data_IF_048468107749
#
_entry.id   IF_048468107749
#
_cell.length_a   1.000
_cell.length_b   1.000
_cell.length_c   1.000
_cell.angle_alpha   90.00
_cell.angle_beta   90.00
_cell.angle_gamma   90.00
#
_symmetry.space_group_name_H-M   'P 1'
#
loop_
_entity.id
_entity.type
_entity.pdbx_description
1 polymer ?
#
# COMPACT_ATOMS: atom_id res chain seq x y z
N UNK A 1 19.13 -9.93 12.91
CA UNK A 1 18.36 -8.65 12.55
C UNK A 1 16.79 -8.68 12.64
N UNK A 2 16.21 -8.13 13.91
CA UNK A 2 15.22 -8.24 13.99
C UNK A 2 14.53 -7.05 13.13
N UNK A 3 13.36 -7.77 11.90
CA UNK A 3 12.49 -7.05 10.97
C UNK A 3 11.41 -6.95 11.44
N UNK A 4 11.31 -5.89 12.39
CA UNK A 4 9.86 -5.50 12.93
C UNK A 4 8.82 -4.80 12.15
N UNK A 5 8.23 -6.17 11.35
CA UNK A 5 7.42 -6.47 10.78
C UNK A 5 5.91 -5.01 11.47
N UNK A 6 5.99 -4.07 10.80
CA UNK A 6 5.07 -3.27 11.08
C UNK A 6 4.01 -2.45 10.04
N UNK A 7 3.64 -3.02 9.10
CA UNK A 7 2.97 -2.85 7.75
C UNK A 7 1.87 -3.28 8.28
N UNK A 8 1.48 -4.30 8.73
CA UNK A 8 -0.17 -4.50 9.36
C UNK A 8 -1.22 -3.99 10.44
N UNK A 9 -0.26 -3.30 11.37
CA UNK A 9 -0.96 -2.71 12.19
C UNK A 9 -1.72 -1.53 12.37
N UNK A 10 -0.72 -0.67 11.92
CA UNK A 10 -1.64 0.85 11.61
C UNK A 10 -2.15 0.62 10.42
N UNK A 11 -2.76 -0.11 8.94
CA UNK A 11 -3.46 -0.04 8.23
C UNK A 11 -4.09 -0.98 9.10
N UNK A 12 -4.65 -1.75 9.81
CA UNK A 12 -5.51 -2.60 10.59
C UNK A 12 -6.40 -1.52 11.12
N UNK A 13 -5.50 -0.24 12.00
CA UNK A 13 -6.22 0.68 13.13
C UNK A 13 -6.83 1.37 11.90
N UNK A 14 -6.72 2.25 11.32
CA UNK A 14 -7.06 2.89 10.26
C UNK A 14 -8.19 2.18 9.62
N UNK A 15 -8.10 0.88 8.92
CA UNK A 15 -9.54 0.45 8.30
C UNK A 15 -10.67 -0.28 9.33
N UNK A 16 -9.90 -0.27 11.08
CA UNK A 16 -11.03 -0.90 11.32
C UNK A 16 -12.28 0.48 12.20
N UNK A 17 -11.44 1.86 12.06
CA UNK A 17 -12.43 3.13 12.31
C UNK A 17 -13.80 3.16 11.77
N UNK A 18 -13.30 3.12 10.30
CA UNK A 18 -14.15 2.70 9.41
C UNK A 18 -13.92 2.37 7.95
N UNK A 19 -14.52 1.58 7.45
CA UNK A 19 -13.90 1.03 6.04
C UNK A 19 -14.23 1.85 5.18
N UNK A 20 -13.02 2.43 3.84
CA UNK A 20 -13.17 3.10 3.17
C UNK A 20 -14.35 3.06 2.26
N UNK A 21 -14.49 3.98 1.36
CA UNK A 21 -15.88 3.56 0.57
C UNK A 21 -14.94 3.90 -0.82
N UNK A 22 -15.17 3.07 -1.41
CA UNK A 22 -14.92 2.63 -3.07
C UNK A 22 -15.57 4.17 -3.85
N UNK A 23 -14.88 4.85 -4.84
CA UNK A 23 -13.93 4.84 -5.25
C UNK A 23 -12.67 4.83 -4.35
N UNK A 24 -11.61 4.31 -4.50
CA UNK A 24 -10.41 4.94 -3.93
C UNK A 24 -9.07 5.20 -4.60
N UNK A 25 -8.21 5.71 -4.16
CA UNK A 25 -7.04 6.01 -4.49
C UNK A 25 -6.31 5.67 -3.69
N UNK A 26 -5.03 4.94 -4.12
CA UNK A 26 -4.04 3.95 -2.99
C UNK A 26 -2.73 4.43 -3.19
N UNK A 27 -2.18 5.26 -2.76
CA UNK A 27 -0.92 5.49 -2.57
C UNK A 27 0.10 4.64 -2.21
N UNK A 28 1.14 3.68 -2.65
CA UNK A 28 1.94 2.98 -1.64
C UNK A 28 3.48 3.16 -2.40
N UNK A 29 4.15 3.66 -1.32
CA UNK A 29 5.53 4.61 -1.69
C UNK A 29 6.29 3.35 -0.71
N UNK A 30 6.67 2.62 -1.77
CA UNK A 30 8.24 2.08 -1.65
C UNK A 30 9.42 2.09 -0.66
N UNK A 31 9.68 2.86 0.71
CA UNK A 31 11.16 3.11 0.83
C UNK A 31 12.37 2.39 0.94
N UNK A 32 13.13 2.43 0.46
CA UNK A 32 14.02 1.47 0.47
C UNK A 32 15.90 2.68 0.26
N UNK A 33 16.85 1.69 0.51
CA UNK A 33 18.04 2.31 0.41
C UNK A 33 19.00 2.64 -1.12
N UNK A 34 18.37 1.88 -1.79
CA UNK A 34 18.43 1.84 -2.95
C UNK A 34 17.18 2.47 -4.35
N UNK A 35 17.44 2.74 -4.95
CA UNK A 35 16.06 2.95 -6.22
C UNK A 35 16.43 1.87 -6.98
N UNK A 36 14.77 1.25 -7.00
CA UNK A 36 14.61 0.16 -7.61
C UNK A 36 14.18 0.59 -9.51
N UNK A 37 14.42 0.02 -10.54
CA UNK A 37 13.28 -0.94 -11.58
C UNK A 37 11.71 -0.32 -11.50
N UNK A 38 11.32 0.45 -12.11
CA UNK A 38 9.63 0.56 -11.48
C UNK A 38 8.75 -0.98 -12.15
N UNK A 39 9.05 -2.11 -12.28
CA UNK A 39 8.55 -3.29 -12.59
C UNK A 39 8.76 -4.12 -10.80
N UNK A 40 10.21 -4.02 -10.69
CA UNK A 40 10.70 -4.32 -8.98
C UNK A 40 9.90 -3.53 -8.03
N UNK A 41 8.98 -2.44 -8.34
CA UNK A 41 8.81 -1.51 -7.12
C UNK A 41 7.44 -2.00 -7.05
N UNK A 42 7.01 -2.05 -8.46
CA UNK A 42 5.52 -2.86 -8.36
C UNK A 42 5.41 -4.38 -7.96
N UNK A 43 6.48 -5.30 -8.03
CA UNK A 43 6.10 -6.55 -7.57
C UNK A 43 6.83 -6.58 -6.30
N UNK A 44 7.75 -5.31 -5.78
CA UNK A 44 7.84 -5.47 -4.33
C UNK A 44 6.61 -5.05 -3.41
N UNK A 45 5.74 -4.35 -4.27
CA UNK A 45 4.14 -3.57 -3.38
C UNK A 45 3.25 -4.55 -3.72
N UNK A 46 3.16 -5.22 -4.53
CA UNK A 46 1.95 -6.38 -4.84
C UNK A 46 1.34 -7.07 -3.53
N UNK A 47 2.30 -7.47 -2.86
CA UNK A 47 1.04 -8.32 -1.03
C UNK A 47 1.18 -7.12 -0.65
N UNK A 48 1.16 -6.26 -1.17
CA UNK A 48 1.48 -5.04 -0.06
C UNK A 48 -0.56 -4.34 -0.68
N UNK A 49 -0.91 -4.29 -1.45
CA UNK A 49 -1.79 -4.00 -3.10
C UNK A 49 -3.13 -5.32 -2.44
N UNK A 50 -2.42 -6.30 -2.35
CA UNK A 50 -3.51 -7.86 -2.05
C UNK A 50 -4.00 -7.77 -0.42
N UNK A 51 -3.46 -7.30 0.09
CA UNK A 51 -3.71 -7.06 1.77
C UNK A 51 -4.70 -6.09 2.10
N UNK A 52 -4.55 -4.82 1.01
CA UNK A 52 -5.18 -3.32 0.95
C UNK A 52 -6.94 -4.48 0.53
N UNK A 53 -6.84 -4.54 -0.57
CA UNK A 53 -7.76 -4.87 -1.02
C UNK A 53 -8.49 -6.55 -0.55
N UNK A 54 -8.02 -7.06 0.49
CA UNK A 54 -8.15 -8.46 0.70
C UNK A 54 -9.45 -7.52 2.38
N UNK A 55 -8.88 -6.20 2.97
CA UNK A 55 -9.15 -5.98 3.91
C UNK A 55 -10.55 -5.09 3.71
N UNK A 56 -10.46 -4.51 2.29
CA UNK A 56 -11.64 -3.46 1.24
C UNK A 56 -12.28 -4.34 1.20
N UNK A 57 -12.17 -5.54 0.87
CA UNK A 57 -13.29 -6.64 0.17
C UNK A 57 -13.50 -6.37 -1.22
N UNK A 58 -12.98 -5.76 -1.94
CA UNK A 58 -12.69 -5.69 -3.10
C UNK A 58 -12.02 -6.15 -4.06
N UNK A 59 -12.28 -6.66 -4.85
CA UNK A 59 -10.98 -7.17 -5.90
C UNK A 59 -10.04 -6.21 -6.48
N UNK A 60 -8.62 -6.77 -6.58
CA UNK A 60 -7.62 -5.61 -6.64
C UNK A 60 -7.50 -5.19 -8.14
N UNK A 61 -8.29 -5.89 -8.91
CA UNK A 61 -7.85 -5.54 -10.20
C UNK A 61 -9.37 -4.78 -10.63
N UNK A 62 -10.59 -4.06 -9.40
CA UNK A 62 -11.58 -3.77 -9.85
C UNK A 62 -11.12 -2.03 -10.16
N UNK A 63 -11.51 -1.56 -11.13
CA UNK A 63 -11.52 -0.44 -11.76
C UNK A 63 -11.46 0.81 -10.90
N UNK A 64 -12.43 0.84 -9.58
CA UNK A 64 -12.93 1.70 -8.89
C UNK A 64 -11.06 2.10 -7.68
N UNK A 65 -10.67 1.60 -8.16
CA UNK A 65 -9.25 1.37 -7.30
C UNK A 65 -8.41 1.88 -8.51
N UNK A 66 -8.22 3.29 -8.18
CA UNK A 66 -6.28 3.72 -8.73
C UNK A 66 -5.64 3.70 -7.76
N UNK A 67 -4.70 2.79 -8.49
CA UNK A 67 -3.05 2.35 -7.41
C UNK A 67 -2.08 3.02 -8.20
N UNK A 68 -1.52 3.89 -7.60
CA UNK A 68 -0.07 4.33 -7.55
C UNK A 68 1.36 3.45 -6.50
N UNK A 69 1.82 3.04 -7.63
CA UNK A 69 3.06 2.69 -7.20
C UNK A 69 4.20 3.34 -7.24
N UNK A 70 4.59 4.05 -6.08
CA UNK A 70 5.91 4.75 -5.72
C UNK A 70 7.16 4.37 -5.32
N UNK A 71 8.30 5.56 -5.19
CA UNK A 71 9.55 5.07 -4.33
C UNK A 71 10.11 5.82 -4.01
N UNK A 72 10.76 6.09 -2.79
CA UNK A 72 11.34 6.98 -2.28
C UNK A 72 13.07 6.25 -1.71
N UNK A 73 13.99 7.28 -1.57
CA UNK A 73 14.95 6.45 -0.87
C UNK A 73 14.83 7.21 0.65
N UNK A 74 15.15 5.59 1.80
CA UNK A 74 15.25 5.69 2.98
C UNK A 74 16.06 4.38 3.56
N UNK A 75 16.57 4.95 5.05
CA UNK A 75 17.71 4.56 5.63
C UNK A 75 16.83 2.96 5.89
N UNK A 76 15.57 2.14 5.66
CA UNK A 76 14.68 1.18 6.28
C UNK A 76 14.38 1.17 4.90
N UNK A 77 13.77 -0.47 4.90
CA UNK A 77 12.44 -0.75 3.99
C UNK A 77 11.42 -0.88 4.99
N UNK A 78 10.35 0.04 3.89
CA UNK A 78 9.17 0.69 4.73
C UNK A 78 8.38 0.48 3.70
N UNK A 79 7.25 0.57 3.82
CA UNK A 79 6.08 1.26 3.13
C UNK A 79 4.95 2.30 3.25
N UNK A 80 5.02 3.30 2.77
CA UNK A 80 3.88 4.22 3.07
C UNK A 80 2.51 3.91 2.63
N UNK A 81 1.40 3.74 2.78
CA UNK A 81 -0.06 3.83 2.51
C UNK A 81 -0.70 4.79 2.97
N UNK A 82 -1.16 5.76 1.66
CA UNK A 82 -2.16 6.75 1.68
C UNK A 82 -3.29 5.91 1.18
N UNK A 83 -4.47 6.36 1.65
CA UNK A 83 -5.90 5.82 1.03
C UNK A 83 -6.97 6.91 1.15
N UNK A 84 -7.12 7.18 -0.50
CA UNK A 84 -8.43 8.67 -0.44
C UNK A 84 -9.46 7.91 -1.05
N UNK A 85 -11.04 8.66 -0.36
CA UNK A 85 -11.71 8.46 -1.23
C UNK A 85 -11.75 9.42 -2.55
N UNK A 86 -12.14 8.66 -3.63
CA UNK A 86 -12.47 9.86 -4.87
C UNK A 86 -14.02 9.61 -5.18
N UNK A 87 -14.34 11.56 -4.89
CA UNK A 87 -15.45 11.54 -5.55
C UNK A 87 -16.00 11.59 -6.43
#
# INVERSE_FOLDING_TARGET
>A
MEQKTITGIEMYRILNRAKPRMPLKVTMTYICPKRLDPDNVVGALKHVQDAIATVVGVDDGDERYEWIHDQERGKKYTVRIEIEERL
#
